data_IF_188608774862
#
_entry.id   IF_188608774862
#
_cell.length_a   1.000
_cell.length_b   1.000
_cell.length_c   1.000
_cell.angle_alpha   90.00
_cell.angle_beta   90.00
_cell.angle_gamma   90.00
#
_symmetry.space_group_name_H-M   'P 1'
#
loop_
_entity.id
_entity.type
_entity.pdbx_description
1 polymer ?
#
# COMPACT_ATOMS: atom_id res chain seq x y z
N UNK A 1 -9.33 -10.90 -28.13
CA UNK A 1 -8.04 -10.82 -29.34
C UNK A 1 -8.54 -10.93 -30.56
N UNK A 2 -8.14 -10.56 -31.46
CA UNK A 2 -8.46 -10.56 -32.38
C UNK A 2 -7.96 -11.67 -32.97
N UNK A 3 -8.38 -12.21 -33.43
CA UNK A 3 -8.18 -14.09 -34.60
C UNK A 3 -7.44 -13.62 -35.92
N UNK A 4 -5.97 -13.60 -36.15
CA UNK A 4 -5.90 -13.75 -37.76
C UNK A 4 -6.28 -15.02 -38.48
N UNK A 5 -7.03 -14.77 -39.40
CA UNK A 5 -6.91 -16.54 -39.83
C UNK A 5 -6.09 -16.80 -40.38
N UNK A 6 -5.94 -18.34 -40.29
CA UNK A 6 -4.98 -19.05 -40.59
C UNK A 6 -4.77 -19.57 -41.91
N UNK A 7 -5.98 -19.70 -42.51
CA UNK A 7 -6.06 -19.54 -44.31
C UNK A 7 -7.07 -18.43 -44.45
N UNK A 8 -7.21 -18.15 -45.62
CA UNK A 8 -8.21 -17.55 -46.41
C UNK A 8 -7.52 -16.43 -47.47
N UNK A 9 -8.53 -16.01 -48.39
CA UNK A 9 -8.60 -14.97 -49.48
C UNK A 9 -8.26 -13.28 -48.74
N UNK A 10 -7.15 -12.29 -49.65
CA UNK A 10 -7.13 -11.17 -49.58
C UNK A 10 -8.16 -10.39 -48.41
N UNK A 11 -9.67 -10.75 -48.60
CA UNK A 11 -10.67 -9.91 -47.86
C UNK A 11 -10.58 -10.47 -46.34
N UNK A 12 -11.00 -11.71 -46.57
CA UNK A 12 -10.35 -12.14 -45.02
C UNK A 12 -9.26 -11.35 -43.94
N UNK A 13 -8.18 -11.80 -44.90
CA UNK A 13 -7.52 -10.72 -43.82
C UNK A 13 -7.72 -9.26 -43.93
N UNK A 14 -7.83 -8.88 -45.04
CA UNK A 14 -8.33 -7.11 -44.68
C UNK A 14 -9.82 -7.42 -44.08
N UNK A 15 -10.84 -7.98 -43.97
CA UNK A 15 -11.61 -8.22 -42.58
C UNK A 15 -10.84 -8.66 -40.70
N UNK A 16 -10.30 -8.94 -41.22
CA UNK A 16 -9.26 -8.76 -39.85
C UNK A 16 -8.62 -7.91 -39.29
N UNK A 17 -8.13 -6.98 -40.39
CA UNK A 17 -7.14 -6.09 -40.20
C UNK A 17 -8.38 -5.02 -39.64
N UNK A 18 -9.77 -4.44 -40.14
CA UNK A 18 -10.07 -3.52 -40.24
C UNK A 18 -11.02 -3.70 -38.42
N UNK A 19 -11.09 -4.77 -38.07
CA UNK A 19 -11.12 -5.10 -36.48
C UNK A 19 -10.44 -5.01 -35.48
N UNK A 20 -8.84 -4.48 -36.09
CA UNK A 20 -7.83 -3.98 -35.26
C UNK A 20 -8.33 -2.13 -34.80
N UNK A 21 -8.50 -2.66 -33.25
CA UNK A 21 -8.67 -1.18 -33.22
C UNK A 21 -7.64 -0.20 -33.60
N UNK A 22 -8.19 1.25 -33.75
CA UNK A 22 -6.67 2.09 -33.85
C UNK A 22 -5.32 2.47 -33.20
N UNK A 23 -5.92 2.47 -32.01
CA UNK A 23 -4.87 2.00 -30.20
C UNK A 23 -4.95 0.88 -30.47
N UNK A 24 -2.95 0.66 -29.41
CA UNK A 24 -3.04 -0.72 -29.19
C UNK A 24 -3.89 -0.95 -27.63
N UNK A 25 -4.48 -1.88 -27.25
CA UNK A 25 -4.83 -1.90 -26.41
C UNK A 25 -4.22 -3.31 -25.77
N UNK A 26 -4.35 -3.08 -24.16
CA UNK A 26 -3.04 -4.66 -23.93
C UNK A 26 -4.38 -6.17 -23.98
N UNK A 27 -5.73 -5.91 -24.02
CA UNK A 27 -6.71 -6.89 -24.05
C UNK A 27 -6.14 -7.45 -25.48
N UNK A 28 -6.03 -7.08 -26.62
CA UNK A 28 -5.90 -7.05 -27.66
C UNK A 28 -4.61 -8.35 -27.83
N UNK A 29 -3.84 -8.06 -27.53
CA UNK A 29 -2.77 -9.45 -26.80
C UNK A 29 -2.70 -10.12 -25.69
N UNK A 30 -4.12 -9.93 -25.39
CA UNK A 30 -5.10 -11.34 -24.49
C UNK A 30 -4.26 -10.73 -22.94
N UNK A 31 -3.44 -9.37 -23.25
CA UNK A 31 -3.22 -8.99 -21.35
C UNK A 31 -4.37 -9.24 -20.60
N UNK A 32 -4.52 -9.53 -19.47
CA UNK A 32 -5.78 -9.78 -18.13
C UNK A 32 -6.12 -8.23 -18.12
N UNK A 33 -7.12 -8.23 -17.64
CA UNK A 33 -7.82 -7.03 -17.59
C UNK A 33 -7.26 -5.89 -16.53
N UNK A 34 -6.77 -6.05 -15.37
CA UNK A 34 -5.85 -5.52 -14.50
C UNK A 34 -4.49 -4.47 -15.52
N UNK A 35 -3.98 -5.11 -16.13
CA UNK A 35 -3.19 -4.15 -17.31
C UNK A 35 -3.52 -3.43 -18.39
N UNK A 36 -5.04 -3.39 -19.11
CA UNK A 36 -5.82 -2.21 -19.20
C UNK A 36 -6.25 -1.61 -18.70
N UNK A 37 -6.83 -1.77 -16.93
CA UNK A 37 -6.99 -0.48 -16.39
C UNK A 37 -5.09 0.32 -16.21
N UNK A 38 -4.04 -0.39 -15.50
CA UNK A 38 -3.20 0.09 -15.16
C UNK A 38 -2.75 1.33 -16.50
N UNK A 39 -2.90 0.79 -17.50
CA UNK A 39 -2.64 1.85 -18.80
C UNK A 39 -3.65 3.15 -19.13
N UNK A 40 -4.88 2.65 -18.42
CA UNK A 40 -5.77 3.66 -18.39
C UNK A 40 -5.64 4.36 -17.00
N UNK A 41 -5.46 4.37 -16.27
CA UNK A 41 -5.00 4.97 -15.35
C UNK A 41 -3.21 6.31 -15.39
N UNK A 42 -2.28 5.08 -16.14
CA UNK A 42 -1.40 5.70 -16.93
C UNK A 42 -2.22 6.97 -17.38
N UNK A 43 -2.56 6.90 -18.68
CA UNK A 43 -3.13 7.84 -19.28
C UNK A 43 -4.14 9.23 -19.12
N UNK A 44 -4.93 8.71 -17.75
CA UNK A 44 -5.51 9.51 -17.25
C UNK A 44 -4.61 10.49 -16.17
N UNK A 45 -3.60 9.99 -15.63
CA UNK A 45 -2.94 10.78 -14.61
C UNK A 45 -1.91 11.93 -15.58
N UNK A 46 -1.54 11.45 -16.62
CA UNK A 46 -0.73 12.43 -17.81
C UNK A 46 -1.80 13.43 -18.32
N UNK A 47 -2.96 13.11 -18.39
CA UNK A 47 -4.05 14.03 -18.87
C UNK A 47 -4.61 15.09 -17.67
N UNK A 48 -4.52 14.30 -16.63
CA UNK A 48 -4.70 15.45 -15.21
C UNK A 48 -3.32 16.05 -15.13
N UNK A 49 -1.84 15.40 -15.14
CA UNK A 49 -1.17 16.43 -15.09
C UNK A 49 -1.01 17.51 -16.20
N UNK A 50 -1.37 17.32 -17.32
CA UNK A 50 -1.83 18.36 -18.29
C UNK A 50 -2.87 19.19 -18.02
N UNK A 51 -3.91 18.61 -17.40
CA UNK A 51 -4.76 19.82 -17.04
C UNK A 51 -4.47 20.54 -15.99
N UNK A 52 -4.03 20.26 -14.61
CA UNK A 52 -3.07 20.78 -13.55
C UNK A 52 -2.42 21.96 -13.98
N UNK A 53 -1.48 21.63 -14.65
CA UNK A 53 -0.37 22.52 -15.44
C UNK A 53 -1.16 23.67 -16.23
N UNK A 54 -1.92 23.32 -17.02
CA UNK A 54 -2.89 24.40 -17.56
C UNK A 54 -3.92 25.17 -16.86
N UNK A 55 -4.19 24.57 -15.62
CA UNK A 55 -5.33 25.46 -14.62
C UNK A 55 -4.20 25.59 -13.38
N UNK A 56 -2.93 25.60 -13.79
CA UNK A 56 -1.85 27.14 -13.12
C UNK A 56 -2.60 27.83 -12.25
N UNK A 57 -2.87 28.21 -11.25
CA UNK A 57 -3.48 29.12 -10.22
C UNK A 57 -2.67 30.19 -10.64
N UNK A 58 -3.54 31.14 -11.11
CA UNK A 58 -3.00 32.22 -11.90
C UNK A 58 -2.14 32.75 -10.55
N UNK A 59 -0.83 33.37 -10.87
CA UNK A 59 -0.04 34.02 -10.01
C UNK A 59 -0.63 35.18 -9.19
N UNK A 60 -1.61 35.61 -9.73
CA UNK A 60 -2.16 36.60 -8.53
C UNK A 60 -2.75 35.78 -7.23
N UNK A 61 -3.82 34.47 -7.86
CA UNK A 61 -3.86 33.42 -6.27
C UNK A 61 -3.04 33.29 -5.44
N UNK A 62 -1.90 32.85 -5.90
CA UNK A 62 -0.91 32.48 -5.22
C UNK A 62 -0.22 33.69 -4.56
N UNK A 63 -0.77 35.08 -4.29
CA UNK A 63 -0.21 36.08 -3.84
C UNK A 63 -0.93 35.86 -2.26
N UNK A 64 -0.19 36.35 -1.11
CA UNK A 64 -0.75 36.25 0.42
C UNK A 64 -1.90 37.40 0.40
N UNK A 65 -3.01 36.24 0.20
CA UNK A 65 -4.07 37.20 0.38
C UNK A 65 -4.94 36.45 1.88
N UNK A 66 -5.24 37.09 2.72
CA UNK A 66 -5.13 36.56 4.05
C UNK A 66 -7.03 35.84 4.28
N UNK A 67 -7.59 36.72 3.62
CA UNK A 67 -9.04 36.09 3.66
C UNK A 67 -9.38 35.06 2.51
N UNK A 68 -8.85 35.20 1.29
CA UNK A 68 -8.51 33.85 0.49
C UNK A 68 -7.97 32.69 1.26
N UNK A 69 -6.75 32.93 1.73
CA UNK A 69 -5.54 31.97 2.47
C UNK A 69 -6.46 31.16 3.40
N UNK A 70 -7.07 32.23 4.45
CA UNK A 70 -8.03 31.26 5.95
C UNK A 70 -8.87 30.37 5.12
N UNK A 71 -9.56 30.70 4.18
CA UNK A 71 -10.82 30.02 3.30
C UNK A 71 -10.53 28.89 2.86
N UNK A 72 -9.29 28.82 2.29
CA UNK A 72 -8.90 27.77 1.77
C UNK A 72 -8.01 26.69 2.30
N UNK A 73 -7.28 27.05 3.32
CA UNK A 73 -6.50 26.44 4.60
C UNK A 73 -7.12 25.81 5.26
N UNK A 74 -7.91 26.86 6.17
CA UNK A 74 -8.63 26.50 7.26
C UNK A 74 -9.38 25.20 7.40
N UNK A 75 -9.61 24.61 6.26
CA UNK A 75 -10.05 23.13 6.41
C UNK A 75 -9.08 22.32 6.61
N UNK A 76 -7.95 22.31 6.31
CA UNK A 76 -6.77 21.47 6.23
C UNK A 76 -6.26 21.54 7.36
N UNK A 77 -6.05 23.07 8.58
CA UNK A 77 -5.78 23.21 9.76
C UNK A 77 -6.43 23.00 10.82
N UNK A 78 -7.73 22.72 10.33
CA UNK A 78 -8.38 21.87 11.27
C UNK A 78 -8.86 20.66 11.22
N UNK A 79 -8.61 20.04 9.66
CA UNK A 79 -8.51 18.65 9.82
C UNK A 79 -6.84 18.10 10.33
N UNK A 80 -6.44 18.63 10.91
CA UNK A 80 -4.44 18.55 11.24
C UNK A 80 -4.87 18.45 12.90
N UNK A 81 -5.45 19.93 13.15
CA UNK A 81 -5.76 19.95 14.50
C UNK A 81 -6.62 19.19 15.57
N UNK A 82 -7.35 18.46 14.81
CA UNK A 82 -8.47 16.71 15.00
C UNK A 82 -7.87 16.24 15.33
N UNK A 83 -6.97 15.58 14.16
CA UNK A 83 -6.82 14.06 14.26
C UNK A 83 -5.11 14.16 14.73
N UNK A 84 -4.56 15.41 14.98
CA UNK A 84 -2.80 15.68 15.77
C UNK A 84 -3.21 15.79 17.46
N UNK A 85 -2.84 14.86 18.48
CA UNK A 85 -2.79 15.52 19.52
C UNK A 85 -1.21 15.13 20.09
N UNK A 86 -0.46 16.43 20.04
CA UNK A 86 0.78 16.14 20.56
C UNK A 86 1.14 15.43 21.64
N UNK A 87 0.28 15.87 22.35
CA UNK A 87 0.31 14.96 23.67
C UNK A 87 0.63 13.30 24.15
N UNK A 88 0.02 13.02 23.03
CA UNK A 88 -0.29 11.47 22.73
C UNK A 88 1.18 11.20 22.51
N UNK A 89 1.82 12.03 22.05
CA UNK A 89 3.30 11.21 20.97
C UNK A 89 4.60 11.87 21.79
N UNK A 90 4.00 13.08 22.58
CA UNK A 90 5.53 13.33 23.31
C UNK A 90 5.49 12.13 24.56
N UNK A 91 4.51 11.61 25.00
CA UNK A 91 4.13 10.46 26.20
C UNK A 91 5.48 9.40 25.41
N UNK A 92 5.29 8.98 24.11
CA UNK A 92 5.39 7.65 23.75
C UNK A 92 7.35 8.20 23.94
N UNK A 93 8.46 7.78 24.69
CA UNK A 93 9.45 8.12 24.63
C UNK A 93 10.03 6.82 24.17
N UNK A 94 10.97 6.83 22.89
CA UNK A 94 12.29 5.53 23.11
C UNK A 94 13.23 5.44 23.78
N UNK A 95 13.73 4.25 24.55
CA UNK A 95 15.34 4.37 25.52
C UNK A 95 16.35 4.07 23.85
N UNK A 96 17.49 4.52 24.54
CA UNK A 96 18.46 4.09 23.79
C UNK A 96 18.73 2.39 23.55
N UNK A 97 18.33 1.85 24.79
CA UNK A 97 18.67 0.70 25.18
C UNK A 97 17.16 0.00 24.47
N UNK A 98 16.02 0.27 24.14
CA UNK A 98 15.06 -0.37 23.65
C UNK A 98 15.81 -0.18 21.62
N UNK A 99 16.42 0.73 21.46
CA UNK A 99 17.08 0.84 19.93
C UNK A 99 17.74 -0.09 19.63
N UNK A 100 18.85 -0.48 20.93
CA UNK A 100 19.47 -1.51 20.60
C UNK A 100 18.93 -3.43 21.06
N UNK A 101 17.85 -3.15 21.26
CA UNK A 101 17.68 -4.79 21.89
C UNK A 101 17.79 -5.72 20.42
N UNK A 102 17.82 -6.78 20.88
CA UNK A 102 18.64 -8.20 20.28
C UNK A 102 17.39 -8.57 19.32
N UNK A 103 15.88 -7.84 19.63
CA UNK A 103 14.85 -8.85 18.51
C UNK A 103 14.77 -8.30 17.52
N UNK A 104 14.67 -8.50 16.20
CA UNK A 104 14.66 -7.59 15.37
C UNK A 104 13.44 -7.11 14.72
N UNK A 105 12.29 -7.39 15.56
CA UNK A 105 10.73 -7.08 15.55
C UNK A 105 10.39 -5.75 16.53
N UNK A 106 11.44 -6.12 17.61
CA UNK A 106 11.16 -5.07 18.73
C UNK A 106 11.94 -3.75 18.16
N UNK A 107 12.97 -4.02 17.24
CA UNK A 107 13.71 -3.01 17.00
C UNK A 107 13.27 -2.21 15.84
N UNK A 108 12.60 -3.31 14.39
CA UNK A 108 11.93 -2.65 13.85
C UNK A 108 10.66 -1.36 14.06
N UNK A 109 10.05 -2.38 15.31
CA UNK A 109 8.84 -1.35 15.88
C UNK A 109 9.42 0.01 16.73
N UNK A 110 10.08 0.51 17.06
CA UNK A 110 10.56 1.40 17.67
C UNK A 110 11.53 2.41 16.63
N UNK A 111 12.17 2.01 15.51
CA UNK A 111 13.03 2.54 14.68
C UNK A 111 11.69 3.15 13.61
N UNK A 112 10.67 2.25 13.56
CA UNK A 112 9.20 2.90 12.41
C UNK A 112 8.74 4.18 13.57
N UNK A 113 9.16 4.21 14.99
CA UNK A 113 8.59 4.91 15.87
C UNK A 113 8.58 6.61 16.10
N UNK A 114 10.39 6.01 16.19
CA UNK A 114 11.26 7.54 15.68
C UNK A 114 10.69 8.02 14.54
N UNK A 115 10.85 7.54 13.12
CA UNK A 115 10.20 7.92 11.90
C UNK A 115 8.95 8.64 11.74
N UNK A 116 7.76 7.93 12.47
CA UNK A 116 6.95 8.84 12.30
C UNK A 116 6.65 9.97 13.33
N UNK A 117 7.29 9.79 14.51
CA UNK A 117 7.64 11.15 15.26
C UNK A 117 8.11 12.31 14.35
N UNK A 118 9.08 11.94 13.76
CA UNK A 118 9.63 13.13 12.77
C UNK A 118 8.86 13.76 11.53
N UNK A 119 8.18 12.26 11.13
CA UNK A 119 6.77 12.85 9.79
C UNK A 119 6.18 13.63 10.73
N UNK A 120 5.40 13.34 11.87
CA UNK A 120 4.83 14.40 12.65
C UNK A 120 5.00 15.47 12.89
N UNK A 121 6.08 15.63 13.21
CA UNK A 121 6.97 17.02 13.85
C UNK A 121 7.24 17.68 12.25
N UNK A 122 7.10 17.43 11.21
CA UNK A 122 7.40 18.12 9.77
C UNK A 122 6.48 18.86 9.69
N UNK A 123 5.21 17.73 9.67
CA UNK A 123 4.07 18.40 9.26
C UNK A 123 3.58 19.46 10.64
N UNK A 124 3.66 19.26 11.79
CA UNK A 124 2.68 20.25 12.81
C UNK A 124 3.48 21.56 12.54
N UNK A 125 4.74 21.24 12.34
CA UNK A 125 5.80 22.55 12.24
C UNK A 125 5.10 23.52 11.59
N UNK A 126 4.88 22.74 9.63
CA UNK A 126 4.40 23.09 8.51
C UNK A 126 3.17 23.96 8.93
N UNK A 127 2.34 23.41 9.30
CA UNK A 127 0.94 23.55 9.61
C UNK A 127 0.70 24.69 10.70
N UNK A 128 1.61 24.40 11.67
CA UNK A 128 1.77 25.65 12.64
C UNK A 128 1.97 26.62 12.46
N UNK A 129 3.31 26.99 11.41
CA UNK A 129 3.76 27.86 10.62
C UNK A 129 2.67 28.95 9.71
N UNK A 130 1.88 28.05 9.09
CA UNK A 130 0.86 28.51 8.20
C UNK A 130 -0.47 29.30 9.31
N UNK A 131 -1.01 28.82 10.41
CA UNK A 131 -1.98 29.23 10.91
C UNK A 131 -1.24 30.30 11.88
N UNK A 132 0.24 30.34 12.30
CA UNK A 132 0.63 31.82 12.98
C UNK A 132 0.88 32.96 11.92
N UNK A 133 0.88 32.89 10.56
CA UNK A 133 0.98 33.45 9.46
C UNK A 133 -0.72 34.09 9.15
N UNK A 134 -1.44 33.14 9.17
CA UNK A 134 -2.92 33.43 9.47
C UNK A 134 -3.30 34.47 10.20
N UNK A 135 -2.76 33.93 11.34
CA UNK A 135 -3.37 34.78 12.23
C UNK A 135 -2.47 35.80 12.39
N UNK A 136 -1.74 36.22 11.84
CA UNK A 136 -0.42 37.30 11.35
C UNK A 136 0.33 37.44 12.58
N UNK A 137 0.74 36.72 13.50
CA UNK A 137 1.77 35.91 14.66
C UNK A 137 3.06 36.18 14.40
N UNK A 138 3.30 35.54 12.57
CA UNK A 138 4.64 35.01 12.22
C UNK A 138 4.71 35.74 10.54
N UNK A 139 5.81 36.20 9.88
CA UNK A 139 6.52 36.51 9.18
C UNK A 139 5.96 35.38 7.84
N UNK A 140 5.58 35.64 6.57
CA UNK A 140 5.73 34.48 5.66
C UNK A 140 6.96 34.66 4.86
N UNK A 141 7.42 33.17 5.48
CA UNK A 141 8.85 33.03 4.68
C UNK A 141 8.73 31.99 3.42
N UNK A 142 9.99 31.94 2.77
CA UNK A 142 10.06 31.25 1.32
C UNK A 142 9.25 29.89 1.41
N UNK A 143 9.75 29.54 2.42
CA UNK A 143 9.81 27.88 2.79
C UNK A 143 8.15 27.75 2.68
N UNK A 144 7.49 28.53 3.82
CA UNK A 144 5.79 28.59 4.18
C UNK A 144 5.46 29.12 3.45
N UNK A 145 5.62 30.30 2.25
CA UNK A 145 5.18 30.30 1.14
C UNK A 145 4.89 28.67 0.10
N UNK A 146 5.69 28.17 -0.05
CA UNK A 146 5.77 26.92 -1.02
C UNK A 146 5.09 26.06 -0.35
N UNK A 147 5.17 25.89 0.74
CA UNK A 147 3.97 24.64 1.25
C UNK A 147 3.36 24.95 1.09
N UNK A 148 2.39 26.51 1.33
CA UNK A 148 1.20 26.81 1.49
C UNK A 148 0.15 26.66 0.04
N UNK A 149 1.46 27.01 -0.79
CA UNK A 149 1.30 27.24 -1.83
C UNK A 149 0.86 25.53 -2.71
N UNK A 150 1.73 24.42 -2.55
CA UNK A 150 1.36 22.95 -2.53
C UNK A 150 0.21 22.85 -2.12
N UNK A 151 -0.38 23.51 -0.71
CA UNK A 151 -1.50 22.90 -0.20
C UNK A 151 -3.12 23.57 -0.62
N UNK A 152 -2.44 24.98 -1.27
CA UNK A 152 -3.91 25.63 -1.77
C UNK A 152 -3.73 24.98 -3.41
N UNK A 153 -2.70 24.46 -4.03
CA UNK A 153 -3.13 23.54 -5.42
C UNK A 153 -3.37 22.92 -5.34
N UNK A 154 -3.90 21.64 -4.04
CA UNK A 154 -4.40 20.64 -3.38
C UNK A 154 -3.18 19.22 -3.10
N UNK A 155 -2.02 19.78 -3.41
CA UNK A 155 -0.90 18.84 -3.45
C UNK A 155 0.03 18.57 -2.33
N UNK A 156 0.03 17.74 -1.48
CA UNK A 156 1.23 17.44 -0.91
C UNK A 156 2.93 18.31 -0.50
N UNK A 157 3.38 19.00 0.15
CA UNK A 157 4.26 19.44 0.17
C UNK A 157 5.47 18.73 -0.04
N UNK A 158 6.32 19.24 -0.39
CA UNK A 158 7.63 18.34 -0.83
C UNK A 158 8.23 17.71 0.69
N UNK A 159 7.97 19.12 1.53
CA UNK A 159 8.71 18.47 2.58
C UNK A 159 8.15 17.34 3.41
N UNK A 160 6.82 17.01 3.13
CA UNK A 160 6.22 16.04 3.78
C UNK A 160 6.44 14.42 2.80
N UNK A 161 6.29 14.89 1.20
CA UNK A 161 6.93 13.83 0.61
C UNK A 161 8.02 13.17 0.76
N UNK A 162 9.04 13.88 0.83
CA UNK A 162 10.67 13.40 1.27
C UNK A 162 10.76 13.10 2.51
N UNK A 163 9.60 12.57 3.60
CA UNK A 163 9.60 11.56 4.79
C UNK A 163 8.64 10.62 4.43
N UNK A 164 7.69 10.40 3.75
CA UNK A 164 6.92 9.68 3.23
C UNK A 164 5.95 9.78 2.27
N UNK A 165 6.42 8.87 1.17
CA UNK A 165 5.74 8.90 -0.37
C UNK A 165 4.04 8.57 0.15
N UNK A 166 3.33 8.92 -0.05
CA UNK A 166 1.77 8.86 0.10
C UNK A 166 0.67 9.36 -0.77
N UNK A 167 -0.64 9.25 -0.46
CA UNK A 167 -1.29 9.43 -1.36
C UNK A 167 -0.87 11.42 -1.50
N UNK A 168 -1.63 11.49 -3.18
CA UNK A 168 -1.43 13.05 -3.76
C UNK A 168 -2.50 13.92 -2.85
N UNK A 169 -3.41 13.40 -1.78
CA UNK A 169 -4.75 14.99 -1.70
C UNK A 169 -3.49 14.66 -0.22
N UNK A 170 -3.80 16.41 -0.07
CA UNK A 170 -3.56 16.53 1.48
C UNK A 170 -4.24 15.96 2.36
N UNK A 171 -5.42 15.65 2.25
CA UNK A 171 -6.51 15.86 2.89
C UNK A 171 -6.29 14.08 3.67
N UNK A 172 -5.88 13.65 2.80
CA UNK A 172 -5.92 11.61 2.58
C UNK A 172 -4.80 11.46 2.96
N UNK A 173 -3.83 12.07 2.79
CA UNK A 173 -2.06 12.22 3.23
C UNK A 173 -2.48 11.83 4.99
N UNK A 174 -3.07 13.29 5.46
CA UNK A 174 -2.50 13.26 6.92
C UNK A 174 -3.38 12.07 7.75
N UNK A 175 -4.59 11.78 7.26
CA UNK A 175 -5.58 10.65 7.59
C UNK A 175 -4.55 9.38 7.68
N UNK A 176 -4.22 9.45 6.53
CA UNK A 176 -3.35 7.99 6.34
C UNK A 176 -2.68 8.50 7.52
N UNK A 177 -1.81 8.95 7.94
CA UNK A 177 -0.48 9.13 8.37
C UNK A 177 -0.83 8.92 9.79
N UNK A 178 -2.31 9.87 10.25
CA UNK A 178 -2.35 9.74 11.73
C UNK A 178 -3.23 8.82 12.10
N UNK A 179 -3.54 7.65 11.22
CA UNK A 179 -4.13 5.91 11.65
C UNK A 179 -3.05 5.41 11.32
N UNK A 180 -1.92 5.64 10.93
CA UNK A 180 -0.99 4.94 10.77
C UNK A 180 0.06 5.29 11.94
N UNK A 181 0.26 6.29 12.71
CA UNK A 181 1.07 6.99 13.48
C UNK A 181 0.05 6.71 15.17
N UNK A 182 -1.18 6.22 14.97
CA UNK A 182 -1.86 5.71 16.25
C UNK A 182 -2.11 4.49 16.18
N UNK A 183 -2.08 3.65 15.25
CA UNK A 183 -1.71 2.25 15.56
C UNK A 183 -0.56 2.03 15.41
N UNK A 184 1.02 2.31 15.45
CA UNK A 184 2.04 2.15 15.73
C UNK A 184 2.41 2.38 17.31
N UNK A 185 1.79 3.56 17.80
CA UNK A 185 1.35 3.39 19.35
C UNK A 185 0.85 2.47 19.79
N UNK A 186 0.26 1.71 19.38
CA UNK A 186 -0.73 0.18 19.96
C UNK A 186 -0.24 -0.83 19.58
N UNK A 187 1.27 -0.70 18.66
CA UNK A 187 2.28 -2.07 17.88
C UNK A 187 3.48 -1.69 19.54
N UNK A 188 3.20 -0.89 19.93
CA UNK A 188 4.84 -0.32 20.52
C UNK A 188 3.95 -0.96 22.20
N UNK A 189 2.80 -0.45 22.72
CA UNK A 189 2.53 -1.41 23.65
C UNK A 189 2.40 -2.91 23.52
N UNK A 190 2.05 -3.67 22.46
CA UNK A 190 1.95 -4.91 21.89
C UNK A 190 3.26 -5.53 22.18
N UNK A 191 4.25 -4.67 21.74
CA UNK A 191 5.72 -5.38 22.07
C UNK A 191 6.10 -5.25 23.09
N UNK A 192 6.14 -4.06 24.15
CA UNK A 192 6.19 -4.21 25.79
C UNK A 192 5.98 -5.26 26.42
N UNK A 193 4.40 -5.63 25.98
CA UNK A 193 4.06 -6.96 26.90
C UNK A 193 3.95 -8.27 26.22
N UNK A 194 5.01 -7.98 25.08
CA UNK A 194 5.44 -9.37 24.54
C UNK A 194 4.40 -9.81 23.63
N UNK A 195 3.41 -9.80 23.01
CA UNK A 195 2.14 -9.76 22.62
C UNK A 195 1.98 -9.44 21.23
N UNK A 196 2.56 -9.18 20.47
CA UNK A 196 2.73 -8.59 19.05
C UNK A 196 2.89 -9.58 18.39
N UNK A 197 3.27 -10.57 18.15
CA UNK A 197 2.93 -11.61 17.11
C UNK A 197 2.00 -13.02 17.81
N UNK A 198 1.18 -12.57 18.92
CA UNK A 198 0.28 -13.37 19.19
C UNK A 198 -1.43 -12.83 18.95
N UNK A 199 -1.27 -11.65 18.02
CA UNK A 199 -2.58 -10.86 17.98
C UNK A 199 -2.75 -10.93 16.37
N UNK A 200 -3.45 -10.57 15.58
CA UNK A 200 -4.02 -10.18 14.54
C UNK A 200 -3.07 -8.83 13.92
N UNK A 201 -2.40 -8.95 12.78
CA UNK A 201 -1.49 -8.17 12.34
C UNK A 201 -2.02 -7.27 10.58
N UNK A 202 -2.41 -6.16 11.24
CA UNK A 202 -2.72 -5.13 9.72
C UNK A 202 -1.37 -4.88 9.22
N UNK A 203 -0.95 -5.21 8.07
CA UNK A 203 0.27 -4.54 7.22
C UNK A 203 -0.10 -3.15 6.91
N UNK A 204 -1.11 -3.30 6.67
CA UNK A 204 -1.80 -1.21 6.15
C UNK A 204 -1.12 -0.31 6.95
N UNK A 205 -0.86 -0.62 8.56
CA UNK A 205 -0.62 0.17 9.34
C UNK A 205 0.89 0.67 9.71
N UNK A 206 1.38 0.15 9.12
CA UNK A 206 2.75 0.29 8.66
C UNK A 206 2.82 1.50 7.39
N UNK A 207 4.22 1.82 7.58
CA UNK A 207 5.03 2.75 6.45
C UNK A 207 6.00 1.82 5.80
N UNK A 208 6.71 0.73 6.48
CA UNK A 208 7.45 -0.09 5.76
C UNK A 208 7.47 -1.61 5.89
N UNK A 209 6.64 -2.01 5.87
CA UNK A 209 5.44 -3.54 5.84
C UNK A 209 7.02 -4.61 5.04
N UNK A 210 7.53 -4.11 4.55
CA UNK A 210 8.57 -4.83 3.86
C UNK A 210 9.99 -4.94 4.70
N UNK A 211 9.91 -4.32 5.61
CA UNK A 211 11.18 -3.91 6.25
C UNK A 211 10.61 -4.87 7.92
N UNK A 212 9.22 -4.93 7.95
CA UNK A 212 8.65 -5.86 9.03
C UNK A 212 8.90 -7.19 8.72
N UNK A 213 8.61 -7.39 7.54
CA UNK A 213 8.80 -8.86 7.08
C UNK A 213 10.18 -9.35 7.42
N UNK A 214 10.84 -8.54 6.77
CA UNK A 214 12.06 -9.13 6.89
C UNK A 214 13.05 -9.01 8.09
N UNK A 215 12.47 -8.08 9.56
CA UNK A 215 12.59 -8.20 10.61
C UNK A 215 11.89 -9.91 11.16
N UNK A 216 10.82 -10.61 11.02
CA UNK A 216 10.37 -11.66 11.07
C UNK A 216 10.98 -12.45 10.54
N UNK A 217 11.81 -12.55 9.24
CA UNK A 217 12.81 -13.31 8.80
C UNK A 217 13.51 -13.39 9.46
N UNK A 218 14.14 -12.62 9.84
CA UNK A 218 15.53 -12.44 10.48
C UNK A 218 15.31 -13.15 12.08
N UNK A 219 14.86 -12.83 12.78
CA UNK A 219 13.70 -13.47 13.86
C UNK A 219 13.72 -15.09 13.39
N UNK A 220 13.22 -15.66 12.35
CA UNK A 220 12.73 -17.16 12.43
C UNK A 220 14.81 -17.84 12.05
N UNK A 221 15.21 -17.07 11.22
CA UNK A 221 16.42 -17.16 10.84
C UNK A 221 17.55 -17.53 12.23
N UNK A 222 17.23 -16.93 13.15
CA UNK A 222 17.72 -16.61 14.66
C UNK A 222 17.09 -17.91 15.16
N UNK A 223 16.05 -18.07 15.53
CA UNK A 223 15.55 -19.10 16.44
C UNK A 223 15.97 -20.63 15.67
N UNK A 224 15.64 -20.58 14.22
CA UNK A 224 16.08 -22.35 13.19
C UNK A 224 17.38 -22.12 13.75
N UNK A 225 18.11 -21.24 13.96
CA UNK A 225 19.95 -21.42 13.42
C UNK A 225 20.51 -21.54 12.23
N UNK A 226 19.51 -21.28 11.00
CA UNK A 226 19.83 -21.35 9.86
C UNK A 226 20.05 -20.09 9.02
N UNK A 227 20.72 -20.03 8.20
CA UNK A 227 20.73 -18.72 6.85
C UNK A 227 19.76 -18.20 6.72
N UNK A 228 19.65 -17.05 6.63
CA UNK A 228 18.48 -16.30 6.04
C UNK A 228 17.73 -16.39 4.73
N UNK A 229 18.75 -16.81 3.97
CA UNK A 229 18.68 -17.51 2.39
C UNK A 229 17.86 -19.02 2.50
N UNK A 230 18.11 -19.55 3.27
CA UNK A 230 17.69 -20.78 3.60
C UNK A 230 16.22 -20.98 4.26
N UNK A 231 15.60 -19.73 4.35
CA UNK A 231 14.72 -19.77 4.44
C UNK A 231 13.38 -19.40 3.17
N UNK A 232 12.29 -20.15 3.54
CA UNK A 232 11.25 -20.33 2.72
C UNK A 232 9.85 -19.23 3.28
N UNK A 233 9.21 -18.74 2.75
CA UNK A 233 7.97 -18.12 2.86
C UNK A 233 7.10 -19.02 2.76
N UNK A 234 6.08 -19.41 3.84
CA UNK A 234 4.90 -20.36 4.04
C UNK A 234 3.47 -19.66 4.33
N UNK A 235 2.26 -19.63 3.50
CA UNK A 235 1.03 -19.37 4.10
C UNK A 235 0.19 -20.40 4.21
N UNK A 236 -1.29 -20.32 5.01
CA UNK A 236 -2.12 -20.79 5.07
C UNK A 236 -2.95 -20.36 6.08
N UNK A 237 -4.60 -20.46 5.12
CA UNK A 237 -5.80 -19.92 5.84
C UNK A 237 -6.29 -20.36 7.01
N UNK A 238 -5.49 -21.64 7.22
CA UNK A 238 -6.13 -23.10 8.13
C UNK A 238 -4.97 -22.67 9.23
N UNK A 239 -6.17 -22.35 10.60
CA UNK A 239 -5.69 -22.15 11.93
C UNK A 239 -4.67 -23.25 12.39
N UNK A 240 -3.63 -23.81 12.96
CA UNK A 240 -2.54 -24.21 13.01
C UNK A 240 -1.97 -25.46 12.16
N UNK A 241 -2.44 -24.65 10.67
CA UNK A 241 -1.64 -25.56 9.88
C UNK A 241 -0.15 -25.45 9.04
N UNK A 242 0.02 -24.18 9.82
CA UNK A 242 1.39 -23.92 10.02
C UNK A 242 2.32 -23.88 10.61
N UNK A 243 3.45 -24.97 10.25
CA UNK A 243 4.49 -25.33 10.74
C UNK A 243 5.45 -24.44 11.29
N UNK A 244 5.52 -23.36 11.17
CA UNK A 244 6.25 -22.25 11.26
C UNK A 244 6.64 -21.81 13.13
N UNK A 245 7.65 -22.12 13.77
CA UNK A 245 7.83 -21.90 14.77
C UNK A 245 7.65 -19.98 15.09
N UNK A 246 7.92 -19.24 14.30
CA UNK A 246 7.73 -17.58 14.43
C UNK A 246 6.44 -17.40 12.97
N UNK A 247 5.45 -16.85 13.32
CA UNK A 247 4.69 -16.39 12.12
C UNK A 247 3.97 -15.76 12.73
N UNK A 248 3.31 -15.03 11.94
CA UNK A 248 1.81 -13.79 11.95
C UNK A 248 0.67 -14.33 11.59
N UNK A 249 -0.26 -13.39 12.12
CA UNK A 249 -2.26 -13.60 11.55
C UNK A 249 -2.40 -12.49 11.06
N UNK A 250 -2.10 -12.48 9.25
CA UNK A 250 -2.04 -11.04 8.38
C UNK A 250 -3.62 -11.46 8.38
N UNK A 251 -3.84 -9.91 8.84
CA UNK A 251 -5.78 -9.49 8.34
C UNK A 251 -5.47 -8.32 7.58
N UNK A 252 -6.74 -8.21 7.18
CA UNK A 252 -6.69 -6.99 6.14
C UNK A 252 -6.60 -7.02 4.50
N UNK A 253 -6.18 -8.26 4.45
CA UNK A 253 -5.67 -8.47 2.74
C UNK A 253 -7.01 -8.53 1.83
N UNK A 254 -7.16 -7.56 0.70
CA UNK A 254 -7.67 -8.02 -0.25
C UNK A 254 -7.19 -8.42 -1.50
N UNK A 255 -8.42 -9.42 -2.09
CA UNK A 255 -7.84 -10.19 -3.38
C UNK A 255 -8.56 -9.29 -4.51
N UNK A 256 -8.38 -9.78 -5.56
CA UNK A 256 -9.07 -9.29 -7.45
C UNK A 256 -8.50 -10.36 -8.28
N UNK A 257 -9.34 -10.55 -8.84
CA UNK A 257 -8.99 -11.37 -10.38
C UNK A 257 -9.53 -12.85 -10.19
N UNK A 258 -9.95 -13.39 -8.88
CA UNK A 258 -10.91 -14.67 -8.52
C UNK A 258 -11.71 -14.56 -6.85
N UNK A 259 -12.44 -15.51 -7.24
CA UNK A 259 -12.85 -15.56 -5.99
C UNK A 259 -12.48 -16.70 -4.72
N UNK A 260 -12.70 -16.75 -3.42
CA UNK A 260 -12.16 -16.95 -1.96
C UNK A 260 -13.11 -17.83 -1.74
N UNK A 261 -13.16 -19.18 -1.33
CA UNK A 261 -14.14 -19.82 -0.86
C UNK A 261 -13.81 -19.90 1.20
N UNK A 262 -12.78 -19.30 1.05
CA UNK A 262 -12.39 -19.12 2.48
C UNK A 262 -11.30 -20.11 3.08
N UNK A 263 -10.96 -20.53 1.95
CA UNK A 263 -9.97 -21.83 2.01
C UNK A 263 -9.20 -21.72 1.17
N UNK A 264 -9.29 -21.31 0.08
CA UNK A 264 -8.63 -21.46 -1.74
C UNK A 264 -9.25 -20.54 -2.77
N UNK A 265 -7.88 -20.96 -3.88
CA UNK A 265 -8.56 -19.66 -4.89
C UNK A 265 -9.86 -20.23 -5.77
N UNK A 266 -10.83 -19.68 -6.20
CA UNK A 266 -11.86 -20.94 -6.76
C UNK A 266 -12.59 -19.47 -8.32
N UNK A 267 -12.77 -20.42 -9.51
CA UNK A 267 -13.24 -19.59 -10.36
C UNK A 267 -14.68 -18.76 -9.96
N UNK A 268 -14.35 -17.77 -10.86
CA UNK A 268 -15.74 -16.78 -10.87
C UNK A 268 -16.86 -17.95 -11.14
N UNK A 269 -18.16 -17.74 -11.38
CA UNK A 269 -19.07 -18.02 -11.70
C UNK A 269 -20.16 -17.56 -12.66
N UNK A 270 -19.86 -16.37 -12.26
CA UNK A 270 -20.67 -15.21 -13.24
C UNK A 270 -20.22 -15.18 -14.84
N UNK A 271 -21.86 -14.86 -15.15
CA UNK A 271 -21.66 -15.39 -17.06
C UNK A 271 -21.10 -13.73 -17.50
N UNK A 272 -20.74 -12.83 -16.78
CA UNK A 272 -19.89 -11.99 -17.31
C UNK A 272 -18.42 -11.45 -17.60
N UNK A 273 -17.86 -12.72 -16.71
CA UNK A 273 -16.01 -12.90 -16.58
C UNK A 273 -15.66 -11.91 -16.56
N UNK A 274 -16.00 -10.71 -15.23
CA UNK A 274 -15.23 -9.64 -15.26
C UNK A 274 -15.09 -9.44 -13.31
N UNK A 275 -14.37 -10.21 -12.74
CA UNK A 275 -14.37 -9.82 -11.05
C UNK A 275 -13.84 -8.47 -11.09
N UNK A 276 -14.12 -7.30 -10.76
CA UNK A 276 -13.62 -5.95 -11.00
C UNK A 276 -13.81 -5.68 -9.27
N UNK A 277 -14.73 -6.84 -9.10
CA UNK A 277 -14.32 -6.54 -7.14
C UNK A 277 -13.49 -6.88 -6.62
N UNK A 278 -13.34 -6.62 -5.33
CA UNK A 278 -12.16 -6.37 -4.14
C UNK A 278 -12.67 -8.09 -2.98
N UNK A 279 -12.55 -8.34 -2.75
CA UNK A 279 -12.81 -9.43 -2.22
C UNK A 279 -12.38 -9.88 -1.20
N UNK A 280 -12.38 -9.04 0.67
CA UNK A 280 -12.08 -9.12 1.97
C UNK A 280 -11.41 -10.76 2.21
N UNK A 281 -10.37 -10.98 2.25
CA UNK A 281 -9.88 -12.28 2.76
C UNK A 281 -9.88 -12.36 3.99
N UNK A 282 -10.46 -13.95 4.92
CA UNK A 282 -10.03 -14.71 6.27
C UNK A 282 -8.19 -14.14 6.56
N UNK A 283 -8.14 -14.29 7.73
CA UNK A 283 -6.79 -13.70 8.26
C UNK A 283 -5.85 -15.39 7.53
N UNK A 284 -4.62 -14.99 7.28
CA UNK A 284 -4.23 -15.62 6.59
C UNK A 284 -2.69 -15.93 7.64
N UNK A 285 -2.34 -16.45 7.60
CA UNK A 285 -1.50 -17.10 8.83
C UNK A 285 -0.37 -17.12 7.67
N UNK A 286 0.96 -16.67 8.04
CA UNK A 286 2.80 -16.49 7.13
C UNK A 286 3.67 -16.56 8.25
N UNK A 287 4.39 -17.48 7.80
CA UNK A 287 5.83 -17.71 8.38
C UNK A 287 7.02 -18.34 7.94
N UNK A 288 8.14 -18.23 8.66
CA UNK A 288 9.00 -18.71 7.38
C UNK A 288 9.67 -20.43 8.15
N UNK A 289 10.00 -20.94 7.29
CA UNK A 289 10.29 -22.26 7.87
C UNK A 289 11.41 -22.35 6.66
N UNK A 290 12.36 -23.73 6.84
CA UNK A 290 13.66 -24.11 6.53
C UNK A 290 13.17 -23.95 5.26
N UNK A 291 14.12 -24.38 4.05
CA UNK A 291 13.66 -24.53 2.45
C UNK A 291 13.48 -25.94 2.35
N UNK A 292 14.00 -26.76 2.94
CA UNK A 292 13.80 -28.28 3.11
C UNK A 292 12.69 -28.62 3.53
N UNK A 293 12.26 -27.92 4.84
CA UNK A 293 11.15 -28.36 5.48
C UNK A 293 9.61 -28.51 4.56
N UNK A 294 8.82 -29.40 5.13
CA UNK A 294 7.60 -29.58 4.16
C UNK A 294 7.07 -28.38 4.28
N UNK A 295 6.37 -28.09 3.05
CA UNK A 295 5.26 -27.10 2.99
C UNK A 295 3.66 -27.17 3.59
N UNK A 296 3.09 -26.47 4.14
CA UNK A 296 1.57 -26.54 4.44
C UNK A 296 0.65 -27.27 3.77
N UNK A 297 0.91 -26.78 2.26
CA UNK A 297 0.36 -27.35 0.88
C UNK A 297 1.09 -27.87 0.35
N UNK A 298 0.71 -28.28 -0.76
CA UNK A 298 1.20 -29.72 -2.45
C UNK A 298 1.71 -28.10 -2.68
N UNK A 299 2.74 -28.15 -3.45
CA UNK A 299 2.87 -27.39 -4.56
C UNK A 299 1.88 -27.22 -5.76
N UNK A 300 1.60 -28.44 -6.17
CA UNK A 300 0.50 -28.59 -7.12
C UNK A 300 -1.17 -28.37 -6.66
N UNK A 301 -1.20 -27.70 -5.38
CA UNK A 301 -2.69 -27.84 -4.94
C UNK A 301 -2.28 -25.82 -4.64
N UNK A 302 -1.29 -25.43 -4.81
CA UNK A 302 -1.67 -24.07 -5.02
C UNK A 302 -0.86 -23.24 -6.16
N UNK A 303 -0.93 -21.93 -5.75
CA UNK A 303 -0.23 -20.96 -6.38
C UNK A 303 0.26 -19.61 -6.36
N UNK A 304 1.39 -19.10 -6.44
CA UNK A 304 2.12 -18.06 -6.29
C UNK A 304 1.66 -16.97 -6.79
N UNK A 305 0.67 -16.47 -5.26
CA UNK A 305 0.15 -14.90 -5.43
C UNK A 305 0.37 -13.93 -4.95
N UNK A 306 0.92 -12.48 -5.45
CA UNK A 306 1.64 -11.55 -5.70
C UNK A 306 0.96 -10.43 -4.23
N UNK A 307 1.35 -9.92 -3.11
CA UNK A 307 1.14 -9.13 -2.25
C UNK A 307 1.42 -8.36 -3.03
N UNK A 308 0.66 -7.04 -3.16
CA UNK A 308 1.06 -5.49 -3.21
C UNK A 308 0.76 -4.66 -2.33
N UNK A 309 1.48 -3.01 -1.71
CA UNK A 309 1.08 -2.21 -0.80
C UNK A 309 -0.97 -1.95 -1.48
N UNK A 310 -0.68 -1.45 -2.80
CA UNK A 310 -2.05 -0.67 -3.03
C UNK A 310 -2.47 -1.12 -4.64
N UNK A 311 -4.17 -1.06 -5.31
CA UNK A 311 -4.24 -1.50 -6.21
C UNK A 311 -3.44 -1.35 -7.12
N UNK A 312 -2.65 -0.33 -7.61
CA UNK A 312 -1.76 0.08 -8.55
C UNK A 312 -0.80 -0.85 -9.08
N UNK A 313 -0.34 -2.08 -8.05
CA UNK A 313 0.84 -2.57 -8.08
C UNK A 313 1.99 -2.64 -8.38
N UNK A 314 2.55 -1.07 -8.21
CA UNK A 314 3.65 -0.52 -8.54
C UNK A 314 4.69 -1.23 -7.22
N UNK A 315 4.14 -1.47 -6.12
CA UNK A 315 4.70 -1.72 -4.67
C UNK A 315 4.68 -3.09 -4.71
N UNK A 316 5.16 -4.29 -4.66
CA UNK A 316 5.41 -5.80 -5.03
C UNK A 316 6.05 -5.81 -3.31
N UNK A 317 5.22 -6.43 -2.26
CA UNK A 317 6.01 -6.69 -0.57
C UNK A 317 6.54 -8.28 -0.84
N UNK A 318 5.31 -9.00 -0.84
CA UNK A 318 5.94 -10.44 -1.05
C UNK A 318 5.08 -11.39 -2.01
N UNK A 319 5.38 -12.99 -2.36
CA UNK A 319 4.20 -14.18 -2.90
C UNK A 319 3.89 -14.84 -1.98
N UNK A 320 2.48 -14.84 -1.98
CA UNK A 320 2.00 -16.35 -1.02
C UNK A 320 2.09 -17.30 -1.53
N UNK A 321 1.86 -18.72 -1.08
CA UNK A 321 1.28 -19.87 -1.49
C UNK A 321 0.23 -20.13 -1.18
N UNK A 322 -1.14 -19.74 -2.06
CA UNK A 322 -2.44 -20.23 -2.12
C UNK A 322 -3.23 -21.00 -2.34
N UNK A 323 -3.70 -21.65 -1.36
CA UNK A 323 -4.67 -22.90 -2.06
C UNK A 323 -5.08 -22.40 -3.18
N UNK A 324 -5.53 -23.11 -4.42
CA UNK A 324 -6.30 -23.06 -5.49
C UNK A 324 -6.74 -24.47 -6.39
N UNK A 325 -8.21 -24.41 -6.30
CA UNK A 325 -8.75 -25.38 -7.18
C UNK A 325 -9.07 -24.82 -9.13
N UNK A 326 -8.62 -25.83 -9.32
CA UNK A 326 -7.91 -25.47 -10.96
C UNK A 326 -6.48 -25.10 -11.66
N UNK A 327 -6.41 -24.84 -12.73
CA UNK A 327 -5.38 -24.92 -13.11
C UNK A 327 -4.37 -23.51 -13.00
N UNK A 328 -3.18 -23.24 -12.10
CA UNK A 328 -2.78 -21.95 -11.91
C UNK A 328 -2.51 -20.87 -13.13
N UNK A 329 -2.85 -21.65 -13.96
CA UNK A 329 -1.83 -20.82 -15.39
C UNK A 329 -3.20 -19.44 -15.80
N UNK A 330 -4.22 -20.61 -15.16
CA UNK A 330 -5.52 -19.42 -14.92
C UNK A 330 -5.93 -18.05 -14.19
N UNK A 331 -4.96 -18.69 -12.97
CA UNK A 331 -5.03 -17.30 -12.29
C UNK A 331 -4.05 -16.21 -12.69
N UNK A 332 -3.18 -16.98 -12.88
CA UNK A 332 -1.91 -15.62 -13.68
C UNK A 332 -2.36 -14.94 -14.87
N UNK A 333 -3.23 -15.76 -15.64
CA UNK A 333 -4.09 -15.28 -16.75
C UNK A 333 -4.86 -13.82 -15.93
N UNK A 334 -5.68 -14.27 -15.02
CA UNK A 334 -6.76 -13.84 -14.43
C UNK A 334 -6.11 -12.35 -13.71
N UNK A 335 -5.06 -12.44 -13.69
CA UNK A 335 -4.27 -11.21 -12.63
C UNK A 335 -4.26 -11.57 -11.35
N UNK A 336 -4.53 -12.31 -10.76
CA UNK A 336 -4.55 -12.33 -9.60
C UNK A 336 -4.07 -12.15 -8.56
N UNK A 337 -3.95 -10.96 -7.64
CA UNK A 337 -3.54 -10.22 -6.83
C UNK A 337 -4.07 -10.29 -5.35
N UNK A 338 -3.27 -10.13 -4.08
CA UNK A 338 -3.97 -9.41 -3.03
C UNK A 338 -2.94 -8.23 -2.28
N UNK A 339 -3.66 -7.58 -1.91
CA UNK A 339 -3.16 -6.22 -1.78
C UNK A 339 -3.62 -5.96 0.08
N UNK A 340 -2.53 -5.17 0.37
CA UNK A 340 -2.81 -4.37 1.53
C UNK A 340 -4.14 -3.38 1.86
N UNK A 341 -4.14 -2.63 0.68
CA UNK A 341 -5.29 -1.80 0.91
C UNK A 341 -6.77 -1.90 -0.23
N UNK A 342 -7.70 -2.17 -0.30
CA UNK A 342 -8.57 -1.82 -1.11
C UNK A 342 -9.33 -0.92 -1.21
N UNK A 343 -9.08 -0.08 -0.59
CA UNK A 343 -9.15 1.51 -0.99
C UNK A 343 -8.27 1.80 -2.06
N UNK A 344 -9.13 1.95 -3.67
CA UNK A 344 -8.02 2.78 -4.35
C UNK A 344 -7.50 4.05 -3.91
N UNK A 345 -6.34 4.54 -3.28
CA UNK A 345 -5.93 5.89 -2.72
C UNK A 345 -5.58 6.78 -4.05
#
# INVERSE_FOLDING_TARGET
>A
MVTVPQSGNARDFQGAINKVPEYDVPSQFGLPANIDRSVQRFNSNAVLTSLKQLAAVSAEELRFDKAIWTAKLGPICQLWSNLYKQEHYDKVVITQEQLNTPDPVAAFVYVELENVKDILQVVHDSISNIVKILKGSEMLTAKSQKEATNLLQGEVPATWEAKWEGPENPDQWIKVVTKKAAALVQWLQRVNNGTLLDQEIDLSHLFHPETFLNALRQKSARKLKIAIDELKLVSSFEKGKLAADIGIQLQGLWLQGCQFDGRQLVDIRDADGQTSELIHVPVCYVGWIGRDAPSPHPAEATVETPVYHSLDREQLLCTLQVPNQGPAAARVLGGVALFLNGSAI
#
